data_IF_226287850203
#
_entry.id   IF_226287850203
#
_cell.length_a   1.000
_cell.length_b   1.000
_cell.length_c   1.000
_cell.angle_alpha   90.00
_cell.angle_beta   90.00
_cell.angle_gamma   90.00
#
_symmetry.space_group_name_H-M   'P 1'
#
loop_
_entity.id
_entity.type
_entity.pdbx_description
1 polymer ?
#
# COMPACT_ATOMS: atom_id res chain seq x y z
N UNK A 1 3.51 10.20 -1.78
CA UNK A 1 2.78 9.31 -1.14
C UNK A 1 1.08 9.15 -1.26
N UNK A 2 0.56 10.47 -0.94
CA UNK A 2 -1.03 11.10 -1.17
C UNK A 2 -1.59 10.11 -2.56
N UNK A 3 -0.46 10.42 -3.84
CA UNK A 3 -0.62 10.02 -5.27
C UNK A 3 -0.92 8.56 -5.01
N UNK A 4 0.37 8.23 -4.48
CA UNK A 4 0.34 7.08 -4.73
C UNK A 4 -1.03 5.45 -3.79
N UNK A 5 -1.09 6.44 -2.56
CA UNK A 5 -1.99 5.78 -2.04
C UNK A 5 -3.50 5.87 -2.44
N UNK A 6 -4.05 6.92 -3.32
CA UNK A 6 -5.42 7.08 -3.97
C UNK A 6 -4.79 6.23 -5.49
N UNK A 7 -3.42 5.99 -5.68
CA UNK A 7 -3.63 5.24 -7.01
C UNK A 7 -4.23 3.43 -6.83
N UNK A 8 -3.42 3.30 -5.32
CA UNK A 8 -3.74 2.03 -5.13
C UNK A 8 -4.89 2.03 -4.57
N UNK A 9 -6.11 2.54 -3.95
CA UNK A 9 -7.19 2.56 -3.88
C UNK A 9 -8.15 2.46 -4.75
N UNK A 10 -7.94 2.96 -6.16
CA UNK A 10 -8.63 3.17 -7.60
C UNK A 10 -7.98 2.07 -7.85
N UNK A 11 -6.82 1.37 -8.26
CA UNK A 11 -6.17 0.15 -8.63
C UNK A 11 -7.60 -0.55 -7.75
N UNK A 12 -7.38 -0.74 -7.00
CA UNK A 12 -8.57 -2.22 -6.20
C UNK A 12 -9.41 -2.13 -5.88
N UNK A 13 -10.37 -0.41 -6.59
CA UNK A 13 -11.70 -0.38 -6.39
C UNK A 13 -12.04 0.24 -8.23
N UNK A 14 -11.23 0.21 -8.55
CA UNK A 14 -12.17 0.98 -10.54
C UNK A 14 -11.61 -0.03 -11.45
N UNK A 15 -10.39 -0.77 -11.22
CA UNK A 15 -9.65 -1.46 -12.30
C UNK A 15 -10.39 -2.80 -12.33
N UNK A 16 -10.29 -3.66 -13.58
CA UNK A 16 -10.09 -5.11 -14.15
C UNK A 16 -8.98 -5.79 -13.28
N UNK A 17 -7.66 -4.97 -13.71
CA UNK A 17 -6.57 -5.86 -13.09
C UNK A 17 -6.44 -5.79 -11.46
N UNK A 18 -7.50 -5.15 -10.70
CA UNK A 18 -7.38 -4.72 -9.23
C UNK A 18 -8.75 -5.87 -8.93
N UNK A 19 -9.68 -5.93 -9.57
CA UNK A 19 -10.64 -7.25 -9.60
C UNK A 19 -10.22 -8.57 -9.05
N UNK A 20 -9.23 -8.63 -10.83
CA UNK A 20 -8.53 -10.06 -10.71
C UNK A 20 -7.00 -10.22 -9.53
N UNK A 21 -6.79 -9.36 -8.73
CA UNK A 21 -5.53 -9.10 -7.71
C UNK A 21 -6.68 -9.32 -6.55
N UNK A 22 -7.75 -9.09 -6.66
CA UNK A 22 -8.36 -9.03 -5.11
C UNK A 22 -9.18 -10.55 -5.29
N UNK A 23 -9.67 -11.33 -6.32
CA UNK A 23 -9.75 -13.10 -6.52
C UNK A 23 -8.83 -13.56 -5.92
N UNK A 24 -7.43 -13.35 -6.58
CA UNK A 24 -6.08 -14.44 -6.61
C UNK A 24 -5.86 -14.04 -5.11
N UNK A 25 -5.87 -13.10 -4.40
CA UNK A 25 -5.60 -13.08 -3.25
C UNK A 25 -6.75 -13.09 -2.38
N UNK A 26 -7.69 -13.75 -2.44
CA UNK A 26 -8.90 -14.92 -1.91
C UNK A 26 -8.68 -16.34 -2.34
N UNK A 27 -7.82 -16.51 -3.67
CA UNK A 27 -7.66 -18.05 -3.78
C UNK A 27 -6.24 -18.38 -3.14
N UNK A 28 -5.60 -17.21 -3.24
CA UNK A 28 -3.94 -18.02 -2.11
C UNK A 28 -4.71 -17.95 -0.87
N UNK A 29 -5.11 -17.90 0.15
CA UNK A 29 -5.71 -18.26 1.37
C UNK A 29 -6.32 -20.15 0.98
N UNK A 30 -6.43 -20.43 0.03
CA UNK A 30 -6.93 -21.65 -0.06
C UNK A 30 -5.74 -22.23 -1.40
N UNK A 31 -4.70 -22.11 -1.54
CA UNK A 31 -3.44 -22.67 -2.91
C UNK A 31 -2.33 -22.19 -2.29
N UNK A 32 -1.70 -22.75 -1.70
CA UNK A 32 -0.31 -22.33 -1.14
C UNK A 32 0.86 -22.03 -2.27
N UNK A 33 0.63 -22.73 -3.78
CA UNK A 33 1.30 -22.62 -4.70
C UNK A 33 1.04 -21.20 -5.20
N UNK A 34 -0.37 -21.22 -5.36
CA UNK A 34 -1.27 -19.78 -5.99
C UNK A 34 0.09 -18.87 -4.44
N UNK A 35 -0.61 -18.97 -3.73
CA UNK A 35 0.59 -17.73 -2.77
C UNK A 35 2.21 -17.75 -2.93
N UNK A 36 2.58 -18.20 -2.91
CA UNK A 36 3.87 -18.43 -3.22
C UNK A 36 4.34 -17.51 -4.90
N UNK A 37 3.37 -17.83 -5.63
CA UNK A 37 3.55 -17.12 -7.27
C UNK A 37 3.07 -16.07 -6.81
N UNK A 38 1.89 -15.41 -6.40
CA UNK A 38 1.07 -14.27 -5.87
C UNK A 38 2.52 -13.37 -5.37
N UNK A 39 2.95 -13.68 -4.46
CA UNK A 39 4.10 -13.16 -3.22
C UNK A 39 5.08 -12.96 -4.29
N UNK A 40 5.85 -13.99 -4.73
CA UNK A 40 7.04 -13.74 -5.85
C UNK A 40 7.24 -12.82 -6.90
N UNK A 41 6.13 -13.39 -7.62
CA UNK A 41 5.87 -12.55 -9.09
C UNK A 41 5.46 -11.51 -8.99
N UNK A 42 4.23 -11.10 -7.96
CA UNK A 42 3.99 -9.86 -8.11
C UNK A 42 3.98 -9.09 -6.72
N UNK A 43 4.18 -9.50 -5.93
CA UNK A 43 4.37 -8.46 -4.56
C UNK A 43 5.68 -7.93 -4.01
N UNK A 44 6.53 -8.82 -4.69
CA UNK A 44 8.13 -8.30 -4.58
C UNK A 44 8.11 -7.13 -4.87
N UNK A 45 7.78 -6.98 -6.73
CA UNK A 45 7.81 -6.13 -7.34
C UNK A 45 7.11 -5.08 -6.70
N UNK A 46 5.47 -4.84 -6.50
CA UNK A 46 4.64 -3.95 -5.91
C UNK A 46 5.73 -3.31 -4.56
N UNK A 47 6.39 -4.01 -3.95
CA UNK A 47 6.87 -3.28 -2.90
C UNK A 47 8.08 -2.80 -3.08
N UNK A 48 8.98 -2.76 -4.14
CA UNK A 48 9.45 -1.83 -4.46
C UNK A 48 9.12 -0.32 -5.42
N UNK A 49 7.75 -0.28 -5.84
CA UNK A 49 7.23 0.71 -5.87
C UNK A 49 6.38 1.39 -4.90
N UNK A 50 5.81 0.75 -3.91
CA UNK A 50 5.32 1.49 -2.63
C UNK A 50 6.06 2.09 -2.02
N UNK A 51 7.66 1.78 -1.87
CA UNK A 51 8.49 2.25 -1.01
C UNK A 51 9.44 3.57 -2.09
N UNK A 52 9.70 4.17 -3.30
CA UNK A 52 9.74 4.78 -4.44
C UNK A 52 9.47 6.01 -3.67
N UNK A 53 8.24 6.94 -3.46
CA UNK A 53 7.55 7.51 -2.78
C UNK A 53 8.34 8.28 -1.49
N UNK A 54 8.65 7.43 -0.34
CA UNK A 54 9.19 7.26 0.59
C UNK A 54 10.69 7.75 0.88
N UNK A 55 10.93 6.93 -0.11
CA UNK A 55 12.79 6.82 -0.32
C UNK A 55 13.21 8.33 -0.73
N UNK A 56 12.28 8.86 -2.19
CA UNK A 56 12.41 10.14 -2.50
C UNK A 56 12.36 10.75 -1.27
N UNK A 57 11.18 10.37 -0.33
CA UNK A 57 11.10 11.89 0.80
C UNK A 57 12.34 11.62 1.80
N UNK A 58 12.82 10.87 1.93
CA UNK A 58 13.95 10.38 3.06
C UNK A 58 15.26 11.21 1.85
N UNK A 59 15.60 10.75 1.05
CA UNK A 59 16.57 11.43 0.16
C UNK A 59 16.72 13.21 0.02
N UNK A 60 15.63 13.71 -0.06
CA UNK A 60 15.23 15.34 0.11
C UNK A 60 14.99 15.98 1.28
N UNK A 61 15.38 14.89 2.40
CA UNK A 61 15.07 15.42 3.97
C UNK A 61 13.86 15.46 4.41
N UNK A 62 13.10 15.17 4.11
CA UNK A 62 11.70 15.88 4.39
C UNK A 62 10.58 14.25 5.41
N UNK A 63 11.42 13.49 5.49
CA UNK A 63 11.66 11.86 6.20
C UNK A 63 12.54 11.74 6.86
N UNK A 64 12.64 11.48 8.52
CA UNK A 64 13.84 11.18 9.10
C UNK A 64 14.20 9.88 8.63
N UNK A 65 16.32 10.11 8.38
CA UNK A 65 17.01 9.22 7.65
C UNK A 65 16.87 7.33 8.10
N UNK A 66 16.43 7.58 9.37
CA UNK A 66 16.50 6.19 10.13
C UNK A 66 15.02 5.54 10.06
N UNK A 67 13.92 6.04 9.30
CA UNK A 67 12.65 5.50 8.95
C UNK A 67 12.75 4.31 8.30
N UNK A 68 11.86 3.34 8.99
CA UNK A 68 11.65 2.15 8.86
C UNK A 68 10.67 2.52 7.25
N UNK A 69 11.45 2.38 6.59
CA UNK A 69 10.08 2.38 5.14
C UNK A 69 9.31 1.38 4.84
N UNK A 70 9.43 0.11 5.38
CA UNK A 70 8.49 -0.66 4.95
C UNK A 70 7.65 -0.75 6.07
N UNK A 71 7.76 -0.76 6.93
CA UNK A 71 7.10 -0.43 8.26
C UNK A 71 5.50 1.19 7.87
N UNK A 72 6.64 1.90 7.81
CA UNK A 72 5.98 3.29 7.07
C UNK A 72 4.46 3.07 5.68
N UNK A 73 5.24 2.43 4.90
CA UNK A 73 4.18 1.75 3.72
C UNK A 73 3.02 1.10 4.17
N UNK A 74 3.63 -0.20 4.97
CA UNK A 74 2.84 -1.29 5.70
C UNK A 74 1.34 -0.24 6.31
N UNK A 75 1.82 0.46 7.33
CA UNK A 75 0.96 1.40 7.78
C UNK A 75 0.13 1.95 6.85
N UNK A 76 0.13 2.39 5.09
CA UNK A 76 -0.56 3.12 4.37
C UNK A 76 -1.60 2.33 4.18
N UNK A 77 -0.63 0.76 3.43
CA UNK A 77 -1.75 -0.44 2.36
C UNK A 77 -2.20 -0.49 3.03
N UNK A 78 -1.99 -1.28 4.37
CA UNK A 78 -2.82 -2.24 5.32
C UNK A 78 -4.34 -1.64 5.63
N UNK A 79 -4.74 -0.94 6.10
CA UNK A 79 -5.88 0.27 6.29
C UNK A 79 -7.02 0.01 5.19
N UNK A 80 -6.17 -0.05 3.81
CA UNK A 80 -6.61 0.48 2.57
C UNK A 80 -6.98 -0.93 1.76
N UNK A 81 -5.97 -1.85 2.11
CA UNK A 81 -6.78 -3.35 1.61
C UNK A 81 -7.84 -4.43 2.73
N UNK A 82 -7.75 -3.69 3.63
CA UNK A 82 -8.44 -3.94 4.69
C UNK A 82 -10.09 -3.37 4.46
N UNK A 83 -10.15 -2.06 4.32
CA UNK A 83 -11.47 -1.62 3.97
C UNK A 83 -11.85 -2.41 2.39
N UNK A 84 -10.92 -2.51 1.35
CA UNK A 84 -11.46 -3.08 0.20
C UNK A 84 -11.57 -4.64 0.36
N UNK A 85 -10.74 -5.49 0.91
CA UNK A 85 -10.79 -7.15 0.75
C UNK A 85 -11.63 -7.31 2.07
N UNK A 86 -11.77 -6.75 3.36
CA UNK A 86 -12.59 -7.07 4.40
C UNK A 86 -13.69 -6.90 4.48
N UNK A 87 -14.06 -5.35 4.70
CA UNK A 87 -15.18 -4.65 5.43
C UNK A 87 -15.88 -4.47 3.48
N UNK A 88 -15.63 -4.36 2.38
CA UNK A 88 -16.12 -4.10 1.29
C UNK A 88 -16.07 -2.33 0.89
N UNK A 89 -15.84 -1.85 1.63
CA UNK A 89 -16.17 -0.02 1.12
C UNK A 89 -14.77 0.20 0.57
N UNK A 90 -15.29 0.99 -0.27
CA UNK A 90 -14.57 2.15 -1.31
C UNK A 90 -13.52 3.04 -0.30
N UNK A 91 -12.27 2.99 -0.12
CA UNK A 91 -11.49 4.12 0.41
C UNK A 91 -11.76 5.38 -0.10
N UNK A 92 -11.98 6.52 0.44
CA UNK A 92 -12.24 7.55 0.40
C UNK A 92 -10.70 8.24 -0.14
N UNK A 93 -10.66 9.51 -1.04
CA UNK A 93 -9.58 10.49 -1.46
C UNK A 93 -8.52 10.82 0.39
N UNK A 94 -9.99 11.61 0.86
CA UNK A 94 -9.92 11.67 2.51
C UNK A 94 -8.82 11.08 3.05
N UNK A 95 -9.84 9.97 3.33
CA UNK A 95 -8.84 8.61 4.11
C UNK A 95 -7.36 8.50 3.86
N UNK A 96 -7.19 8.16 2.64
CA UNK A 96 -6.16 7.58 1.81
C UNK A 96 -4.81 8.95 2.26
N UNK A 97 -5.25 10.02 2.26
CA UNK A 97 -4.61 11.36 2.51
C UNK A 97 -4.56 10.91 4.33
N UNK A 98 -5.31 11.22 4.91
CA UNK A 98 -5.10 10.84 6.32
C UNK A 98 -4.13 10.26 6.56
N UNK A 99 -4.66 8.60 6.38
CA UNK A 99 -3.42 7.92 6.68
C UNK A 99 -2.16 8.27 6.34
N UNK A 100 -1.63 8.94 4.64
CA UNK A 100 -0.30 9.37 4.85
C UNK A 100 -0.03 10.76 5.83
N UNK A 101 -0.57 11.55 6.24
CA UNK A 101 -0.23 12.83 7.40
C UNK A 101 -0.35 12.10 8.99
N UNK A 102 -1.37 10.51 8.89
CA UNK A 102 -0.78 10.35 10.41
C UNK A 102 0.69 9.73 10.38
N UNK A 103 1.12 9.17 9.22
CA UNK A 103 2.67 8.11 8.98
C UNK A 103 3.44 9.32 8.84
N UNK A 104 3.27 10.87 8.27
CA UNK A 104 3.86 11.24 7.69
C UNK A 104 4.48 12.38 9.16
N UNK A 105 3.51 12.40 9.80
CA UNK A 105 3.82 13.20 11.16
C UNK A 105 4.02 12.46 12.55
N UNK A 106 4.53 11.23 12.77
CA UNK A 106 4.98 10.63 13.26
C UNK A 106 6.97 10.19 13.07
N UNK A 107 6.83 11.02 11.69
CA UNK A 107 8.47 10.14 11.13
C UNK A 107 8.85 11.51 10.71
N UNK A 108 8.50 12.63 10.91
CA UNK A 108 9.13 14.42 10.96
C UNK A 108 9.87 14.52 12.04
N UNK A 109 10.86 14.33 12.06
CA UNK A 109 12.21 14.58 13.12
C UNK A 109 11.72 16.52 13.52
N UNK A 110 11.73 16.83 15.00
CA UNK A 110 11.92 18.01 15.48
C UNK A 110 13.18 19.03 14.56
#
# INVERSE_FOLDING_TARGET
MRAHAREIARFLTESHAGAVFRALTAQAQHDPALAARLRFEHLSRQRGYDRLPFERAVARGALDPGLDVDLAVEQIVGPIYYRVLVTGQSPSAEFTDTLVDVVISQHTGD
#
